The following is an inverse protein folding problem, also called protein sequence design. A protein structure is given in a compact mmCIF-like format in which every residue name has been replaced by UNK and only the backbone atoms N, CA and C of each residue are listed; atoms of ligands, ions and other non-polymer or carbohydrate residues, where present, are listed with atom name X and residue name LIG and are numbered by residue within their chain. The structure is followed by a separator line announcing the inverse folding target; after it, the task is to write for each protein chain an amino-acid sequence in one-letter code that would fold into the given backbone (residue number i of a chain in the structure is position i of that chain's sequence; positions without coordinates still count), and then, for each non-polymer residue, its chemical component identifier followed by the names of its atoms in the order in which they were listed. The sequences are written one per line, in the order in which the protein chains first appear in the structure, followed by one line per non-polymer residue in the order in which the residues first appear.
data_IF_467726095910
#
_entry.id   IF_467726095910
#
_cell.length_a   1.000
_cell.length_b   1.000
_cell.length_c   1.000
_cell.angle_alpha   90.00
_cell.angle_beta   90.00
_cell.angle_gamma   90.00
#
_symmetry.space_group_name_H-M   'P 1'
#
loop_
_entity.id
_entity.type
_entity.pdbx_description
1 polymer ?
#
# COMPACT_ATOMS: atom_id res chain seq x y z
N UNK A 1 -26.43 -84.46 45.10
CA UNK A 1 -25.06 -84.87 44.81
C UNK A 1 -25.13 -85.10 43.41
N UNK A 2 -26.42 -84.72 42.23
CA UNK A 2 -26.02 -84.63 40.70
C UNK A 2 -25.68 -82.90 40.59
N UNK A 3 -25.63 -82.49 41.06
CA UNK A 3 -25.44 -80.73 40.64
C UNK A 3 -23.58 -80.15 40.76
N UNK A 4 -23.00 -81.48 41.50
CA UNK A 4 -21.42 -81.11 42.01
C UNK A 4 -21.11 -82.23 40.42
N UNK A 5 -21.25 -82.98 39.97
CA UNK A 5 -20.98 -84.05 39.02
C UNK A 5 -21.16 -83.11 37.73
N UNK A 6 -21.98 -82.17 37.27
CA UNK A 6 -22.29 -81.56 36.21
C UNK A 6 -21.50 -80.57 36.10
N UNK A 7 -21.19 -79.55 37.47
CA UNK A 7 -20.16 -78.59 36.92
C UNK A 7 -18.95 -79.08 36.76
N UNK A 8 -18.51 -79.97 37.31
CA UNK A 8 -17.27 -80.32 37.35
C UNK A 8 -16.75 -80.96 35.83
N UNK A 9 -18.18 -81.39 35.02
CA UNK A 9 -18.01 -81.90 33.74
C UNK A 9 -17.76 -80.23 33.07
N UNK A 10 -18.41 -79.37 33.15
CA UNK A 10 -18.75 -78.45 32.42
C UNK A 10 -17.28 -77.46 32.54
N UNK A 11 -16.40 -77.92 33.54
CA UNK A 11 -15.03 -77.21 34.08
C UNK A 11 -14.23 -77.69 33.74
N UNK A 12 -14.47 -78.88 32.72
CA UNK A 12 -13.42 -79.68 32.17
C UNK A 12 -13.29 -79.76 31.05
N UNK A 13 -14.73 -79.34 30.36
CA UNK A 13 -15.20 -79.41 28.85
C UNK A 13 -14.67 -78.02 28.41
N UNK A 14 -14.20 -76.76 29.57
CA UNK A 14 -14.04 -75.58 29.15
C UNK A 14 -12.35 -75.98 28.73
N UNK A 15 -12.15 -76.44 29.89
CA UNK A 15 -10.31 -76.27 29.92
C UNK A 15 -9.49 -77.20 28.81
N UNK A 16 -10.63 -78.16 28.47
CA UNK A 16 -10.18 -78.85 27.07
C UNK A 16 -10.11 -77.64 25.91
N UNK A 17 -10.79 -76.77 25.53
CA UNK A 17 -11.07 -76.04 24.57
C UNK A 17 -10.21 -74.55 24.29
N UNK A 18 -9.26 -74.49 25.60
CA UNK A 18 -8.38 -73.71 26.01
C UNK A 18 -7.22 -73.68 25.53
N UNK A 19 -7.00 -74.73 24.86
CA UNK A 19 -5.42 -75.22 24.48
C UNK A 19 -5.71 -74.30 23.15
N UNK A 20 -4.48 -73.01 23.46
CA UNK A 20 -3.75 -71.76 22.15
C UNK A 20 -3.10 -72.88 21.22
N UNK A 21 -3.99 -72.76 20.10
CA UNK A 21 -2.98 -73.03 18.79
C UNK A 21 -1.44 -72.61 18.63
N UNK A 22 -0.54 -73.47 18.52
CA UNK A 22 0.72 -73.47 18.93
C UNK A 22 1.10 -72.02 17.69
N UNK A 23 1.37 -70.84 18.24
CA UNK A 23 1.93 -69.75 17.46
C UNK A 23 3.37 -70.62 16.37
N UNK A 24 2.92 -70.51 15.30
CA UNK A 24 4.06 -70.50 14.49
C UNK A 24 5.41 -69.45 14.84
N UNK A 25 6.65 -70.22 14.91
CA UNK A 25 7.53 -69.13 15.03
C UNK A 25 7.90 -68.86 13.97
N UNK A 26 8.10 -67.26 13.49
CA UNK A 26 8.60 -66.78 12.35
C UNK A 26 10.31 -66.48 12.70
N UNK A 27 11.41 -66.83 11.78
CA UNK A 27 12.74 -66.79 11.90
C UNK A 27 12.77 -65.87 10.78
N UNK A 28 14.39 -65.89 10.55
CA UNK A 28 14.45 -65.03 9.12
C UNK A 28 15.74 -65.04 8.31
N UNK A 29 15.42 -65.61 7.12
CA UNK A 29 16.48 -66.37 6.62
C UNK A 29 17.30 -65.22 5.78
N UNK A 30 19.34 -65.23 6.30
CA UNK A 30 19.88 -64.04 5.54
C UNK A 30 20.43 -65.12 4.50
N UNK A 31 20.69 -65.55 4.13
CA UNK A 31 21.05 -66.67 2.96
C UNK A 31 20.71 -66.60 1.55
N UNK A 32 19.71 -65.74 0.97
CA UNK A 32 19.34 -65.55 -0.36
C UNK A 32 19.80 -64.70 -0.96
N UNK A 33 19.83 -64.81 -2.18
CA UNK A 33 20.57 -64.12 -3.27
C UNK A 33 20.25 -62.81 -4.14
N UNK A 34 19.18 -62.12 -3.20
CA UNK A 34 18.34 -61.11 -3.08
C UNK A 34 18.11 -60.49 -2.09
N UNK A 35 18.98 -60.34 -1.20
CA UNK A 35 18.89 -59.47 0.25
C UNK A 35 19.13 -57.85 -0.06
N UNK A 36 18.39 -57.00 0.40
CA UNK A 36 18.45 -55.90 0.34
C UNK A 36 19.55 -54.84 1.45
N UNK A 37 20.62 -54.11 0.88
CA UNK A 37 21.71 -54.23 1.72
C UNK A 37 21.80 -52.75 1.62
N UNK A 38 22.11 -51.87 2.56
CA UNK A 38 22.29 -50.53 2.81
C UNK A 38 23.54 -50.98 3.63
N UNK A 39 24.55 -49.66 3.08
CA UNK A 39 25.82 -49.30 3.62
C UNK A 39 25.98 -48.32 4.38
N UNK A 40 26.74 -48.22 5.41
CA UNK A 40 26.90 -47.33 6.73
C UNK A 40 28.35 -47.07 7.05
N UNK A 41 28.80 -45.71 6.44
CA UNK A 41 29.96 -45.39 7.28
C UNK A 41 30.06 -45.12 8.33
N UNK A 42 30.95 -45.93 9.00
CA UNK A 42 31.45 -45.66 10.58
C UNK A 42 32.31 -44.70 11.50
N UNK A 43 32.54 -44.03 10.40
CA UNK A 43 33.75 -42.86 10.81
C UNK A 43 32.77 -41.85 11.22
N UNK A 44 32.05 -40.90 10.50
CA UNK A 44 31.35 -40.19 10.71
C UNK A 44 30.03 -39.87 9.70
N UNK A 45 29.33 -39.16 10.69
CA UNK A 45 28.06 -38.65 9.77
C UNK A 45 27.88 -37.19 9.19
N UNK A 46 26.86 -36.91 8.19
CA UNK A 46 27.13 -35.73 7.27
C UNK A 46 27.12 -34.73 8.42
N UNK A 47 27.44 -33.72 8.08
CA UNK A 47 26.92 -32.11 9.22
C UNK A 47 25.90 -31.62 7.90
N UNK A 48 25.05 -30.62 9.53
CA UNK A 48 23.79 -30.53 8.94
C UNK A 48 24.37 -29.26 8.47
N UNK A 49 23.92 -28.81 7.00
CA UNK A 49 23.77 -27.68 6.24
C UNK A 49 22.36 -27.01 6.25
N UNK A 50 22.66 -26.22 6.82
CA UNK A 50 20.82 -25.18 7.53
C UNK A 50 20.85 -24.21 6.49
N UNK A 51 19.31 -23.60 5.99
CA UNK A 51 19.30 -22.74 4.95
C UNK A 51 19.88 -21.33 5.32
N UNK A 52 20.62 -20.72 4.11
CA UNK A 52 21.28 -19.37 4.53
C UNK A 52 20.35 -18.28 5.18
N UNK A 53 20.68 -17.99 6.13
CA UNK A 53 19.94 -16.46 6.74
C UNK A 53 19.70 -15.47 6.07
N UNK A 54 18.34 -14.53 5.84
CA UNK A 54 18.33 -13.09 5.07
C UNK A 54 19.02 -12.34 5.98
N UNK A 55 20.16 -11.84 4.76
CA UNK A 55 21.14 -10.27 5.33
C UNK A 55 20.46 -9.56 5.82
N UNK A 56 20.53 -8.60 6.74
CA UNK A 56 20.13 -7.44 7.86
C UNK A 56 21.16 -6.67 7.53
N UNK A 57 20.91 -5.69 6.77
CA UNK A 57 21.83 -4.50 6.81
C UNK A 57 21.25 -3.29 7.25
N UNK A 58 21.63 -2.24 8.78
CA UNK A 58 21.56 -1.46 8.65
C UNK A 58 21.60 -0.08 8.29
N UNK A 59 20.23 0.80 7.52
CA UNK A 59 20.21 1.64 7.06
C UNK A 59 20.69 3.16 8.06
N UNK A 60 21.35 4.54 8.39
CA UNK A 60 21.72 4.92 9.44
C UNK A 60 20.75 6.18 9.33
N UNK A 61 20.07 6.83 7.61
CA UNK A 61 19.34 7.64 7.75
C UNK A 61 18.65 7.25 5.98
N UNK A 62 17.43 7.40 5.58
CA UNK A 62 16.63 7.32 4.97
C UNK A 62 15.57 8.57 4.54
N UNK A 63 14.74 9.03 3.51
CA UNK A 63 13.93 9.43 3.50
C UNK A 63 12.97 8.49 3.24
N UNK A 64 12.00 8.90 2.94
CA UNK A 64 10.66 8.13 2.22
C UNK A 64 9.36 9.11 1.62
N UNK A 65 10.19 9.34 0.24
CA UNK A 65 9.10 10.25 -0.50
C UNK A 65 8.32 10.12 -1.51
N UNK A 66 6.81 11.00 -1.01
CA UNK A 66 5.68 10.80 -1.83
C UNK A 66 5.71 12.17 -2.74
N UNK A 67 5.22 11.54 -4.32
CA UNK A 67 5.10 12.59 -5.01
C UNK A 67 3.34 13.35 -5.05
N UNK A 68 3.29 14.64 -5.02
CA UNK A 68 2.09 15.41 -4.48
C UNK A 68 1.23 15.47 -6.38
N UNK A 69 0.68 15.29 -5.75
CA UNK A 69 -1.08 15.49 -7.14
C UNK A 69 -1.64 16.80 -7.06
N UNK A 70 -1.56 17.24 -5.72
CA UNK A 70 -2.57 18.44 -5.76
C UNK A 70 -1.60 19.48 -4.52
N UNK A 71 -1.69 20.43 -5.75
CA UNK A 71 -0.75 21.90 -5.08
C UNK A 71 -2.59 23.24 -4.66
N UNK A 72 -1.93 23.55 -3.65
CA UNK A 72 -2.79 24.84 -3.22
C UNK A 72 -2.15 26.08 -4.37
N UNK A 73 -3.13 26.61 -5.27
CA UNK A 73 -3.17 28.16 -6.10
C UNK A 73 -3.84 29.13 -5.52
N UNK A 74 -3.40 30.28 -5.64
CA UNK A 74 -4.19 31.23 -5.37
C UNK A 74 -5.21 31.59 -6.23
N UNK A 75 -6.60 31.88 -6.34
CA UNK A 75 -7.24 32.53 -7.24
C UNK A 75 -7.80 34.02 -6.94
N UNK A 76 -8.28 34.63 -7.98
CA UNK A 76 -8.74 36.04 -7.78
C UNK A 76 -9.68 35.59 -8.25
N UNK A 77 -11.47 36.61 -7.65
CA UNK A 77 -12.66 36.47 -8.21
C UNK A 77 -12.99 37.29 -8.73
N UNK A 78 -14.01 38.10 -9.96
CA UNK A 78 -15.16 38.96 -10.27
C UNK A 78 -16.41 38.50 -10.44
N UNK A 79 -16.59 39.35 -9.86
CA UNK A 79 -18.70 39.13 -9.63
C UNK A 79 -18.93 40.92 -9.69
N UNK A 80 -19.76 40.93 -10.85
CA UNK A 80 -20.10 42.43 -11.21
C UNK A 80 -21.30 41.84 -11.78
N UNK A 81 -22.56 42.65 -10.95
CA UNK A 81 -23.86 42.59 -11.40
C UNK A 81 -24.65 43.82 -11.56
N UNK A 82 -24.97 44.12 -12.72
CA UNK A 82 -25.70 45.15 -12.84
C UNK A 82 -27.39 45.26 -13.09
N UNK A 83 -27.65 46.48 -11.97
CA UNK A 83 -29.64 46.09 -12.26
C UNK A 83 -29.70 47.40 -12.72
N UNK A 84 -30.53 46.81 -14.35
CA UNK A 84 -30.88 48.28 -14.49
C UNK A 84 -32.41 48.55 -14.10
N UNK A 85 -33.19 49.42 -14.26
CA UNK A 85 -34.16 50.46 -14.35
C UNK A 85 -34.11 51.70 -14.84
N UNK A 86 -34.99 51.76 -15.57
CA UNK A 86 -36.04 51.87 -16.89
C UNK A 86 -37.22 52.23 -16.83
N UNK A 87 -37.09 53.68 -16.99
CA UNK A 87 -38.14 54.76 -16.50
C UNK A 87 -38.27 55.29 -17.84
N UNK A 88 -39.62 55.69 -18.39
CA UNK A 88 -39.98 57.19 -19.63
C UNK A 88 -40.36 58.13 -19.03
N UNK A 89 -39.43 59.04 -19.68
CA UNK A 89 -39.71 60.38 -19.14
C UNK A 89 -41.20 60.78 -19.79
N UNK A 90 -41.99 61.67 -18.96
CA UNK A 90 -43.46 61.84 -19.28
C UNK A 90 -43.54 63.51 -19.58
N UNK A 91 -44.33 64.15 -20.17
CA UNK A 91 -44.59 65.43 -20.58
C UNK A 91 -45.16 66.36 -19.29
N UNK A 92 -45.33 65.95 -18.22
CA UNK A 92 -45.42 66.32 -17.05
C UNK A 92 -45.01 65.80 -15.71
N UNK A 93 -44.19 66.01 -15.59
CA UNK A 93 -42.34 65.58 -14.96
C UNK A 93 -42.77 64.04 -14.17
N UNK A 94 -43.61 63.01 -14.66
CA UNK A 94 -43.44 62.00 -14.16
C UNK A 94 -42.95 61.07 -14.63
N UNK A 95 -42.06 59.86 -13.65
CA UNK A 95 -41.71 58.90 -14.21
C UNK A 95 -42.57 57.55 -14.31
N UNK A 96 -42.58 57.11 -15.76
CA UNK A 96 -43.40 55.77 -15.91
C UNK A 96 -42.62 54.39 -16.33
N UNK A 97 -43.34 53.32 -15.76
CA UNK A 97 -42.80 52.04 -15.84
C UNK A 97 -42.71 51.68 -17.52
N UNK A 98 -41.85 51.32 -17.97
CA UNK A 98 -41.71 50.98 -19.04
C UNK A 98 -41.57 49.24 -19.48
N UNK A 99 -42.67 48.37 -20.20
CA UNK A 99 -42.53 47.44 -20.39
C UNK A 99 -40.87 46.59 -20.46
N UNK A 100 -40.52 45.43 -19.60
CA UNK A 100 -39.33 44.87 -19.25
C UNK A 100 -38.35 45.79 -19.06
N UNK A 101 -38.82 46.80 -18.31
CA UNK A 101 -37.67 48.42 -18.15
C UNK A 101 -37.35 47.67 -16.60
N UNK A 102 -37.06 46.70 -16.19
CA UNK A 102 -36.38 46.22 -15.27
C UNK A 102 -35.34 45.00 -15.03
N UNK A 103 -34.47 44.74 -15.19
CA UNK A 103 -33.53 43.41 -15.75
C UNK A 103 -32.27 43.86 -14.73
N UNK A 104 -31.66 42.64 -14.60
CA UNK A 104 -30.58 42.19 -14.03
C UNK A 104 -29.77 41.20 -15.02
N UNK A 105 -28.05 41.56 -14.77
CA UNK A 105 -27.40 41.07 -15.97
C UNK A 105 -25.81 41.05 -15.08
N UNK A 106 -25.24 39.83 -15.44
CA UNK A 106 -23.78 40.14 -15.03
C UNK A 106 -22.98 39.68 -15.83
N UNK A 107 -22.28 41.00 -15.49
CA UNK A 107 -20.98 41.46 -16.66
C UNK A 107 -20.34 40.45 -16.02
N UNK A 108 -19.64 40.00 -17.57
CA UNK A 108 -18.03 38.88 -17.77
C UNK A 108 -17.08 40.44 -18.48
N UNK A 109 -16.23 40.33 -17.93
CA UNK A 109 -15.04 41.13 -18.16
C UNK A 109 -13.99 40.52 -18.37
N UNK A 110 -13.65 39.46 -18.68
CA UNK A 110 -12.63 38.44 -18.87
C UNK A 110 -11.62 38.35 -18.02
N UNK A 111 -10.54 37.75 -18.34
CA UNK A 111 -9.46 37.55 -16.97
C UNK A 111 -8.45 38.63 -17.19
N UNK A 112 -8.27 39.11 -18.29
CA UNK A 112 -7.53 40.65 -17.71
C UNK A 112 -8.28 41.31 -17.55
N UNK A 113 -9.49 41.73 -17.92
CA UNK A 113 -10.12 43.20 -16.95
C UNK A 113 -10.20 42.68 -15.48
N UNK A 114 -10.24 41.31 -15.07
CA UNK A 114 -10.13 40.75 -13.34
C UNK A 114 -9.38 41.13 -13.02
N UNK A 115 -8.44 40.44 -13.46
CA UNK A 115 -6.69 40.58 -12.86
C UNK A 115 -6.18 42.15 -12.71
N UNK A 116 -6.53 43.11 -14.06
CA UNK A 116 -6.15 44.88 -13.80
C UNK A 116 -7.55 45.47 -12.59
N UNK A 117 -8.49 45.00 -12.41
CA UNK A 117 -9.47 45.34 -11.26
C UNK A 117 -8.96 45.16 -9.96
N UNK A 118 -8.45 43.67 -9.85
CA UNK A 118 -7.44 43.78 -8.63
C UNK A 118 -6.53 44.42 -8.31
N UNK A 119 -5.31 44.53 -9.16
CA UNK A 119 -4.47 45.40 -9.54
C UNK A 119 -4.36 46.63 -8.85
N UNK A 120 -5.33 47.19 -9.84
CA UNK A 120 -5.97 48.84 -9.27
C UNK A 120 -6.78 49.30 -8.66
N UNK A 121 -7.97 48.31 -7.69
CA UNK A 121 -8.74 47.86 -6.70
C UNK A 121 -9.90 49.48 -7.40
N UNK A 122 -9.75 48.86 -8.90
CA UNK A 122 -10.97 50.42 -9.19
C UNK A 122 -11.28 49.19 -10.56
N UNK A 123 -12.62 49.93 -11.06
CA UNK A 123 -13.05 49.60 -12.47
C UNK A 123 -14.13 50.27 -12.90
N UNK A 124 -13.85 50.75 -14.32
CA UNK A 124 -14.50 51.46 -15.12
C UNK A 124 -15.75 50.52 -15.80
N UNK A 125 -16.94 50.85 -15.44
CA UNK A 125 -18.48 50.54 -16.06
C UNK A 125 -18.52 51.43 -17.68
N UNK A 126 -19.31 50.93 -18.22
CA UNK A 126 -19.35 50.84 -19.87
C UNK A 126 -19.79 52.39 -20.47
N UNK A 127 -19.87 53.15 -19.49
CA UNK A 127 -20.16 54.53 -19.80
C UNK A 127 -19.60 55.70 -18.86
N UNK A 128 -17.93 55.64 -18.26
CA UNK A 128 -17.11 56.36 -17.80
C UNK A 128 -17.44 56.28 -16.22
N UNK A 129 -18.18 56.05 -15.34
CA UNK A 129 -18.24 55.18 -14.03
C UNK A 129 -17.45 54.78 -13.41
N UNK A 130 -16.45 55.04 -12.85
CA UNK A 130 -15.73 54.51 -12.03
C UNK A 130 -15.83 54.49 -10.97
N UNK A 131 -15.50 52.85 -10.40
CA UNK A 131 -15.75 52.29 -8.98
C UNK A 131 -13.91 52.61 -8.88
N UNK A 132 -14.02 53.23 -7.79
CA UNK A 132 -12.58 53.37 -7.13
C UNK A 132 -12.73 52.81 -6.08
N UNK A 133 -11.55 52.48 -5.01
CA UNK A 133 -11.09 52.06 -3.73
C UNK A 133 -12.13 50.47 -3.28
N UNK A 134 -12.31 49.93 -4.20
CA UNK A 134 -13.10 48.52 -4.07
C UNK A 134 -11.90 47.39 -2.99
N UNK A 135 -12.72 47.58 -2.07
CA UNK A 135 -11.93 46.62 -1.09
C UNK A 135 -12.19 44.65 -1.48
N UNK A 136 -11.59 44.22 -1.43
CA UNK A 136 -11.51 42.77 -1.26
C UNK A 136 -12.37 42.18 -0.56
N UNK A 137 -13.03 41.07 -0.62
CA UNK A 137 -13.73 40.68 -0.02
C UNK A 137 -15.14 41.28 0.54
N UNK A 138 -15.52 42.19 0.54
CA UNK A 138 -16.04 43.14 0.24
C UNK A 138 -17.07 43.65 -0.97
N UNK A 139 -18.43 43.42 -0.62
CA UNK A 139 -19.62 44.18 -1.54
C UNK A 139 -19.58 45.29 -1.39
N UNK A 140 -19.35 45.97 -2.64
CA UNK A 140 -19.64 47.85 -2.92
C UNK A 140 -21.17 47.72 -4.04
N UNK A 141 -21.47 48.71 -3.86
CA UNK A 141 -22.81 49.48 -4.92
C UNK A 141 -22.09 50.58 -5.12
N UNK A 142 -22.76 50.76 -6.20
CA UNK A 142 -22.63 52.05 -7.50
C UNK A 142 -23.95 52.22 -7.99
N UNK A 143 -24.45 53.30 -8.26
CA UNK A 143 -25.43 53.57 -8.85
C UNK A 143 -25.33 54.53 -9.53
N UNK A 144 -26.06 55.28 -10.77
CA UNK A 144 -25.65 56.08 -11.59
C UNK A 144 -27.11 56.46 -12.52
N UNK A 145 -27.02 57.14 -12.94
CA UNK A 145 -27.81 57.69 -14.41
C UNK A 145 -27.09 57.13 -15.50
N UNK A 146 -26.98 56.19 -16.63
CA UNK A 146 -26.34 56.08 -17.70
C UNK A 146 -27.11 56.72 -18.89
N UNK A 147 -28.64 56.86 -18.55
CA UNK A 147 -29.03 57.24 -20.18
C UNK A 147 -30.18 58.27 -19.75
N UNK A 148 -29.74 59.49 -20.02
CA UNK A 148 -30.85 60.45 -19.69
C UNK A 148 -30.36 61.58 -18.82
N UNK A 149 -31.11 62.28 -18.16
CA UNK A 149 -30.91 63.25 -16.98
C UNK A 149 -32.23 63.23 -15.90
N UNK A 150 -30.94 63.59 -14.70
CA UNK A 150 -32.81 63.55 -14.14
C UNK A 150 -32.19 64.28 -12.63
N UNK A 151 -33.01 65.91 -12.86
CA UNK A 151 -32.74 66.88 -11.74
C UNK A 151 -33.05 66.66 -10.15
N UNK A 152 -32.58 67.31 -9.20
CA UNK A 152 -33.41 66.96 -7.81
C UNK A 152 -34.07 67.79 -7.90
N UNK A 153 -35.20 68.22 -8.94
CA UNK A 153 -36.28 68.98 -8.88
C UNK A 153 -37.72 67.85 -9.36
N UNK A 154 -37.36 66.63 -9.84
CA UNK A 154 -37.97 65.61 -10.76
C UNK A 154 -37.83 65.72 -12.23
N UNK A 155 -37.48 66.85 -13.07
CA UNK A 155 -37.05 67.09 -14.39
C UNK A 155 -36.05 66.08 -15.14
N UNK A 156 -36.81 65.52 -16.29
CA UNK A 156 -36.29 64.50 -16.13
C UNK A 156 -36.13 64.73 -17.82
N UNK A 157 -35.08 64.20 -18.25
CA UNK A 157 -34.96 64.29 -19.66
C UNK A 157 -34.74 62.71 -20.31
N UNK A 158 -35.36 62.24 -21.15
CA UNK A 158 -34.87 61.08 -22.21
C UNK A 158 -34.07 61.02 -23.17
N UNK A 159 -33.60 59.60 -23.09
CA UNK A 159 -32.86 59.25 -24.40
C UNK A 159 -33.23 57.96 -24.75
N UNK A 160 -32.68 57.65 -26.50
CA UNK A 160 -32.74 56.04 -26.70
C UNK A 160 -31.80 55.29 -25.82
N UNK A 161 -32.18 54.16 -25.53
CA UNK A 161 -31.39 53.09 -24.75
C UNK A 161 -31.92 52.23 -25.51
N UNK A 162 -30.84 51.18 -25.89
CA UNK A 162 -30.83 49.78 -26.80
C UNK A 162 -29.97 48.98 -25.81
N UNK A 163 -30.86 47.48 -26.23
CA UNK A 163 -30.38 46.14 -25.82
C UNK A 163 -30.29 45.39 -26.93
N UNK A 164 -29.63 44.28 -26.32
CA UNK A 164 -29.49 43.50 -28.02
C UNK A 164 -31.08 42.77 -27.88
N UNK A 165 -31.96 43.11 -27.24
CA UNK A 165 -33.31 42.47 -27.64
C UNK A 165 -34.22 43.27 -27.70
N UNK A 166 -34.03 44.85 -26.75
CA UNK A 166 -35.08 45.80 -26.82
C UNK A 166 -34.30 46.94 -26.80
N UNK A 167 -35.38 48.05 -27.72
CA UNK A 167 -35.10 49.84 -27.52
C UNK A 167 -36.27 50.11 -27.05
N UNK A 168 -35.84 51.25 -26.19
CA UNK A 168 -36.89 52.03 -25.71
C UNK A 168 -36.40 53.84 -25.87
N UNK A 169 -37.53 54.31 -26.13
CA UNK A 169 -37.12 55.60 -26.95
C UNK A 169 -37.71 56.90 -25.81
N UNK A 170 -37.38 57.40 -25.34
CA UNK A 170 -37.20 58.87 -24.52
C UNK A 170 -37.47 58.25 -22.76
N UNK A 171 -35.84 57.56 -22.41
CA UNK A 171 -36.13 56.84 -21.09
C UNK A 171 -34.78 57.61 -20.14
N UNK A 172 -35.23 57.38 -19.41
CA UNK A 172 -34.12 57.42 -18.12
C UNK A 172 -33.41 56.15 -17.72
N UNK A 173 -32.15 56.05 -17.51
CA UNK A 173 -31.87 54.70 -17.68
C UNK A 173 -30.86 54.79 -16.11
N UNK A 174 -31.13 54.49 -14.74
CA UNK A 174 -30.79 54.18 -14.26
C UNK A 174 -29.85 52.65 -13.83
N UNK A 175 -28.70 52.53 -13.48
CA UNK A 175 -27.87 51.11 -13.21
C UNK A 175 -27.32 50.89 -12.25
N UNK A 176 -27.60 50.04 -11.39
CA UNK A 176 -27.10 50.12 -10.13
C UNK A 176 -26.25 48.50 -9.88
N UNK A 177 -25.32 48.96 -10.02
CA UNK A 177 -23.93 48.01 -10.13
C UNK A 177 -23.46 47.45 -8.31
N UNK A 178 -23.68 46.39 -8.38
CA UNK A 178 -23.03 45.64 -7.17
C UNK A 178 -21.72 44.53 -7.78
N UNK A 179 -20.48 44.98 -7.20
CA UNK A 179 -19.11 44.58 -7.47
C UNK A 179 -18.77 43.94 -6.17
N UNK A 180 -18.15 42.46 -6.31
CA UNK A 180 -17.08 41.81 -5.23
C UNK A 180 -15.98 41.36 -6.30
N UNK A 181 -15.18 41.99 -5.40
CA UNK A 181 -13.73 41.24 -6.00
C UNK A 181 -13.16 40.50 -4.64
N UNK A 182 -13.25 38.73 -5.28
CA UNK A 182 -12.74 38.33 -3.45
C UNK A 182 -11.35 37.53 -4.22
N UNK A 183 -10.61 36.72 -3.12
CA UNK A 183 -9.40 36.03 -3.12
C UNK A 183 -9.41 34.54 -2.30
N UNK A 184 -9.06 33.61 -2.59
CA UNK A 184 -9.04 32.69 -2.43
C UNK A 184 -7.99 31.42 -2.73
N UNK A 185 -7.93 30.24 -1.67
CA UNK A 185 -7.14 28.89 -2.38
C UNK A 185 -8.01 27.64 -3.07
N UNK A 186 -7.43 27.75 -4.07
CA UNK A 186 -8.03 26.49 -4.69
C UNK A 186 -6.64 25.33 -4.84
N UNK A 187 -7.40 23.84 -4.72
CA UNK A 187 -6.55 22.66 -4.90
C UNK A 187 -6.71 22.48 -6.37
N UNK A 188 -5.21 22.72 -7.32
CA UNK A 188 -4.89 22.30 -8.41
C UNK A 188 -4.41 20.86 -8.34
N UNK A 189 -5.21 19.98 -9.77
CA UNK A 189 -4.11 18.67 -9.90
C UNK A 189 -4.03 18.79 -11.27
N UNK A 190 -2.33 18.51 -11.42
CA UNK A 190 -2.21 18.83 -12.64
C UNK A 190 -1.98 17.45 -13.25
N UNK A 191 -2.44 16.70 -12.65
CA UNK A 191 -2.65 15.30 -13.55
C UNK A 191 -3.62 15.31 -14.05
N UNK A 192 -4.63 15.25 -13.78
CA UNK A 192 -6.19 16.06 -14.19
C UNK A 192 -6.41 16.70 -14.95
N UNK A 193 -5.61 17.87 -14.79
CA UNK A 193 -5.95 19.63 -15.65
C UNK A 193 -6.86 20.23 -14.66
N UNK A 194 -7.12 19.90 -13.29
CA UNK A 194 -8.25 20.05 -12.76
C UNK A 194 -8.14 21.00 -11.85
N UNK A 195 -8.54 22.21 -11.33
CA UNK A 195 -8.53 22.76 -10.18
C UNK A 195 -10.01 22.82 -9.73
N UNK A 196 -10.25 22.32 -8.30
CA UNK A 196 -10.89 22.58 -7.61
C UNK A 196 -11.14 23.71 -6.33
N UNK A 197 -12.52 23.93 -6.50
CA UNK A 197 -12.64 26.08 -5.73
C UNK A 197 -13.10 24.98 -4.33
N UNK A 198 -13.13 26.19 -3.39
CA UNK A 198 -13.61 26.12 -1.88
C UNK A 198 -15.15 25.47 -2.15
N UNK A 199 -15.96 26.32 -3.44
CA UNK A 199 -16.92 25.73 -3.46
C UNK A 199 -17.91 24.48 -4.04
N UNK A 200 -16.72 24.05 -4.20
CA UNK A 200 -16.85 22.54 -4.43
C UNK A 200 -16.44 22.71 -6.46
N UNK A 201 -16.61 23.76 -6.96
CA UNK A 201 -16.31 23.85 -8.69
C UNK A 201 -15.78 23.72 -9.04
N UNK A 202 -15.56 22.83 -10.27
CA UNK A 202 -14.57 22.12 -11.02
C UNK A 202 -14.18 22.91 -12.04
N UNK A 203 -12.68 23.92 -12.57
CA UNK A 203 -12.45 24.19 -13.87
C UNK A 203 -11.69 23.46 -14.12
N UNK A 204 -11.45 23.82 -15.37
CA UNK A 204 -10.36 23.57 -16.21
C UNK A 204 -8.99 24.24 -16.04
N UNK A 205 -7.88 23.23 -15.55
CA UNK A 205 -6.70 24.05 -14.52
C UNK A 205 -5.72 24.70 -16.05
N UNK A 206 -5.62 24.54 -16.99
CA UNK A 206 -4.65 24.93 -17.88
C UNK A 206 -5.58 26.11 -19.03
N UNK A 207 -6.72 26.26 -18.46
CA UNK A 207 -7.10 27.59 -19.04
C UNK A 207 -7.23 29.05 -18.17
N UNK A 208 -6.66 28.81 -16.88
CA UNK A 208 -6.29 30.01 -16.30
C UNK A 208 -7.15 31.11 -15.94
N UNK A 209 -8.71 30.65 -16.40
CA UNK A 209 -9.84 31.14 -16.28
C UNK A 209 -11.35 30.28 -15.91
N UNK A 210 -12.35 31.01 -15.77
CA UNK A 210 -13.41 30.27 -15.69
C UNK A 210 -14.50 30.37 -14.96
N UNK A 211 -15.70 29.94 -14.77
CA UNK A 211 -16.98 30.42 -14.01
C UNK A 211 -16.94 30.30 -13.07
N UNK A 212 -17.70 30.69 -11.72
CA UNK A 212 -17.79 30.02 -10.62
C UNK A 212 -19.82 30.55 -10.16
N UNK A 213 -20.70 29.63 -9.52
CA UNK A 213 -21.88 30.12 -9.62
C UNK A 213 -22.31 31.05 -8.07
N UNK A 214 -21.20 31.03 -7.31
CA UNK A 214 -21.03 31.80 -6.06
C UNK A 214 -20.54 32.98 -6.18
N UNK A 215 -18.85 32.18 -6.75
CA UNK A 215 -17.98 33.96 -6.75
C UNK A 215 -17.81 34.32 -8.32
N UNK A 216 -18.40 34.10 -9.26
CA UNK A 216 -18.16 34.74 -10.79
C UNK A 216 -17.03 34.17 -11.55
N UNK A 217 -16.61 35.16 -11.81
CA UNK A 217 -15.71 35.31 -12.95
C UNK A 217 -14.07 34.53 -12.36
N UNK A 218 -13.29 33.37 -12.07
CA UNK A 218 -12.29 33.23 -11.69
C UNK A 218 -10.75 33.25 -12.70
N UNK A 219 -9.92 33.45 -12.37
CA UNK A 219 -8.67 33.94 -12.91
C UNK A 219 -7.26 33.34 -12.01
N UNK A 220 -7.04 32.40 -11.88
CA UNK A 220 -5.62 32.05 -11.54
C UNK A 220 -3.91 32.04 -11.95
N UNK A 221 -3.21 32.09 -11.78
CA UNK A 221 -1.88 32.03 -12.60
C UNK A 221 -1.55 30.94 -12.11
N UNK A 222 -1.28 29.49 -12.88
CA UNK A 222 -0.42 28.35 -13.08
C UNK A 222 0.52 28.37 -14.57
N UNK A 223 1.73 28.53 -13.74
CA UNK A 223 3.30 28.25 -14.35
C UNK A 223 3.27 26.63 -14.86
N UNK A 224 3.14 26.24 -15.88
CA UNK A 224 3.36 24.98 -16.45
C UNK A 224 4.92 24.77 -16.27
N UNK A 225 5.82 25.49 -15.59
CA UNK A 225 7.31 25.39 -15.14
C UNK A 225 7.32 23.55 -15.41
N UNK A 226 7.58 22.93 -16.68
CA UNK A 226 8.25 22.08 -16.57
C UNK A 226 9.69 21.54 -15.46
N UNK A 227 10.19 22.27 -15.17
CA UNK A 227 11.22 22.04 -14.29
C UNK A 227 10.72 21.57 -12.63
N UNK A 228 10.97 20.32 -13.02
CA UNK A 228 10.78 19.53 -11.53
C UNK A 228 10.90 20.41 -10.29
N UNK A 229 10.21 20.64 -9.94
CA UNK A 229 10.83 21.17 -8.18
C UNK A 229 10.57 19.89 -7.04
N UNK A 230 11.63 20.22 -6.45
CA UNK A 230 11.84 19.16 -4.82
C UNK A 230 10.27 19.20 -4.22
N UNK A 231 9.67 21.00 -4.18
CA UNK A 231 8.57 21.06 -3.69
C UNK A 231 7.30 20.55 -4.22
N UNK A 232 7.78 19.10 -5.47
CA UNK A 232 6.46 18.48 -5.89
C UNK A 232 6.85 17.23 -4.90
N UNK A 233 7.25 17.22 -4.38
CA UNK A 233 7.82 15.79 -3.53
C UNK A 233 7.20 16.04 -1.60
N UNK A 234 6.78 15.17 -1.72
CA UNK A 234 6.38 15.38 0.56
C UNK A 234 7.32 14.33 0.98
N UNK A 235 8.08 14.98 1.68
CA UNK A 235 8.70 13.81 2.91
C UNK A 235 8.09 13.46 3.70
N UNK A 236 7.64 11.98 3.90
CA UNK A 236 6.72 11.35 4.68
C UNK A 236 7.42 10.87 6.23
N UNK A 237 8.55 10.34 5.86
CA UNK A 237 9.55 10.23 6.68
C UNK A 237 10.72 10.75 6.77
N UNK A 238 11.80 10.70 7.44
CA UNK A 238 13.24 10.65 7.78
C UNK A 238 14.15 10.26 8.90
N UNK A 239 14.45 9.35 8.60
CA UNK A 239 15.00 8.37 9.58
C UNK A 239 15.96 7.05 9.47
N UNK A 240 16.35 6.59 10.91
CA UNK A 240 17.23 4.87 10.01
C UNK A 240 16.01 4.00 9.64
N UNK A 241 16.41 2.95 8.79
CA UNK A 241 15.80 2.02 8.43
C UNK A 241 16.80 0.56 8.52
N UNK A 242 15.87 -0.61 8.36
CA UNK A 242 16.48 -1.80 8.19
C UNK A 242 16.08 -2.40 6.54
N UNK A 243 17.11 -2.96 5.81
CA UNK A 243 17.60 -3.49 4.96
C UNK A 243 17.70 -5.22 4.68
N UNK A 244 16.35 -5.33 4.47
CA UNK A 244 16.25 -6.86 4.94
C UNK A 244 16.63 -7.74 3.19
N UNK A 245 17.64 -8.84 3.28
CA UNK A 245 17.61 -9.26 1.48
C UNK A 245 17.57 -10.37 1.88
N UNK A 246 16.40 -10.62 0.84
CA UNK A 246 16.02 -12.28 1.22
C UNK A 246 16.05 -13.26 -0.42
N UNK A 247 16.64 -14.52 -0.19
CA UNK A 247 16.73 -15.23 -1.71
C UNK A 247 16.06 -16.19 -1.21
N UNK A 248 14.67 -15.74 -2.31
CA UNK A 248 13.60 -17.34 -2.83
C UNK A 248 14.26 -18.43 -2.94
N UNK A 249 15.34 -18.78 -3.50
CA UNK A 249 15.96 -20.27 -3.78
C UNK A 249 17.59 -19.88 -3.34
N UNK A 250 18.19 -21.29 -3.43
CA UNK A 250 19.57 -21.24 -2.79
C UNK A 250 20.55 -21.08 -4.76
N UNK A 251 19.16 -21.88 -5.85
CA UNK A 251 20.03 -21.02 -7.09
C UNK A 251 19.53 -20.17 -7.51
N UNK A 252 18.56 -19.06 -7.23
CA UNK A 252 18.05 -17.79 -7.91
C UNK A 252 19.01 -16.53 -7.70
N UNK A 253 19.71 -15.90 -8.74
CA UNK A 253 19.50 -14.91 -8.66
C UNK A 253 19.08 -13.63 -7.74
N UNK A 254 18.04 -13.80 -7.94
CA UNK A 254 17.09 -12.68 -7.87
C UNK A 254 16.92 -12.86 -6.18
N UNK A 255 17.57 -11.70 -5.47
CA UNK A 255 17.59 -11.11 -4.76
C UNK A 255 16.43 -9.98 -3.94
N UNK A 256 15.28 -10.39 -3.33
CA UNK A 256 14.64 -9.39 -2.80
C UNK A 256 15.37 -8.62 -1.97
N UNK A 257 15.08 -7.43 -2.05
CA UNK A 257 15.15 -6.32 -1.02
C UNK A 257 14.13 -5.33 -0.58
N UNK A 258 14.48 -5.32 1.05
CA UNK A 258 12.83 -4.86 1.52
C UNK A 258 13.49 -3.84 2.46
N UNK A 259 12.87 -2.56 1.91
CA UNK A 259 13.19 -1.62 3.45
C UNK A 259 12.35 -1.54 4.92
N UNK A 260 12.56 -1.60 6.22
CA UNK A 260 11.79 -2.11 6.94
C UNK A 260 12.11 -0.74 8.15
N UNK A 261 10.90 0.04 8.25
CA UNK A 261 11.35 0.74 9.30
C UNK A 261 9.66 0.97 10.55
N UNK A 262 10.48 1.00 11.63
CA UNK A 262 9.75 0.96 12.99
C UNK A 262 10.08 1.63 13.83
N UNK A 263 9.10 2.40 13.92
CA UNK A 263 9.00 4.25 14.61
C UNK A 263 7.97 3.73 16.22
N UNK A 264 7.92 4.72 16.88
CA UNK A 264 6.83 4.81 18.27
C UNK A 264 5.31 5.44 16.97
N UNK A 265 5.80 6.16 15.92
CA UNK A 265 4.49 7.00 15.03
C UNK A 265 4.07 6.12 14.10
N UNK A 266 5.11 5.20 12.94
CA UNK A 266 5.05 5.10 12.13
C UNK A 266 6.27 3.57 11.56
N UNK A 267 5.29 2.98 11.09
CA UNK A 267 5.62 1.59 10.78
C UNK A 267 5.61 0.84 9.30
N UNK A 268 6.68 0.60 8.49
CA UNK A 268 5.91 0.16 7.20
C UNK A 268 6.48 -0.51 6.50
N UNK A 269 7.16 -1.19 5.81
CA UNK A 269 7.99 -1.79 4.43
C UNK A 269 7.46 -1.73 3.24
N UNK A 270 8.74 -1.66 2.68
CA UNK A 270 8.90 -1.01 1.40
C UNK A 270 9.89 -1.55 0.43
N UNK A 271 9.29 -2.49 -0.66
CA UNK A 271 10.03 -3.06 -1.40
C UNK A 271 11.21 -2.22 -2.59
N UNK A 272 12.41 -2.91 -2.27
CA UNK A 272 13.27 -2.16 -3.22
C UNK A 272 13.34 -2.57 -4.92
N UNK A 273 12.99 -1.65 -5.19
CA UNK A 273 12.60 -1.57 -7.02
C UNK A 273 14.11 -0.85 -7.92
N UNK A 274 13.89 -0.82 -8.84
CA UNK A 274 14.55 -0.06 -9.74
C UNK A 274 15.10 1.45 -9.09
N UNK A 275 15.90 1.72 -9.84
CA UNK A 275 16.50 3.31 -9.55
C UNK A 275 15.69 4.19 -10.56
N UNK A 276 15.22 5.17 -10.00
CA UNK A 276 14.28 5.80 -10.89
C UNK A 276 14.89 7.63 -10.22
N UNK A 277 14.55 8.96 -10.90
CA UNK A 277 15.07 9.64 -10.94
C UNK A 277 13.88 11.09 -10.10
N UNK A 278 14.01 11.60 -8.87
CA UNK A 278 13.17 12.41 -8.06
C UNK A 278 14.05 13.99 -8.22
N UNK A 279 13.26 14.47 -9.57
CA UNK A 279 14.17 16.16 -10.12
C UNK A 279 15.80 15.76 -10.15
N UNK A 280 16.15 14.85 -10.83
CA UNK A 280 17.50 14.60 -11.10
C UNK A 280 18.43 13.69 -9.88
N UNK A 281 17.67 13.91 -8.84
CA UNK A 281 18.32 12.98 -7.47
C UNK A 281 18.21 11.05 -8.08
N UNK A 282 18.84 10.53 -7.65
CA UNK A 282 18.38 8.71 -8.12
C UNK A 282 17.75 9.26 -6.65
N UNK A 283 16.73 8.09 -6.46
CA UNK A 283 15.51 7.75 -5.98
C UNK A 283 15.89 5.91 -5.93
N UNK A 284 15.28 5.11 -5.24
CA UNK A 284 14.42 3.88 -5.40
C UNK A 284 13.23 3.74 -5.42
N UNK A 285 12.79 3.39 -6.81
CA UNK A 285 11.27 2.79 -6.84
C UNK A 285 10.49 1.81 -5.84
N UNK A 286 9.28 2.54 -5.38
CA UNK A 286 8.92 0.69 -4.58
C UNK A 286 7.42 0.29 -5.68
N UNK A 287 7.18 -0.71 -4.63
CA UNK A 287 5.81 -1.45 -5.22
C UNK A 287 4.28 -0.44 -5.08
N UNK A 288 5.01 0.83 -4.53
CA UNK A 288 3.82 1.98 -4.26
C UNK A 288 4.57 2.49 -5.65
N UNK A 289 3.29 3.35 -6.48
CA UNK A 289 3.88 3.89 -7.83
C UNK A 289 4.00 5.18 -7.23
N UNK A 290 4.17 5.99 -6.08
CA UNK A 290 4.27 7.45 -5.50
C UNK A 290 5.44 7.49 -4.19
N UNK A 291 5.97 6.31 -4.25
CA UNK A 291 6.75 6.20 -3.05
C UNK A 291 8.01 6.15 -3.72
N UNK A 292 9.09 6.71 -3.13
CA UNK A 292 10.13 6.63 -3.22
C UNK A 292 11.17 6.73 -2.29
N UNK A 293 12.26 6.00 -2.26
CA UNK A 293 13.16 5.79 -1.18
C UNK A 293 14.46 6.45 -1.56
N UNK A 294 14.71 7.51 -0.80
CA UNK A 294 15.95 8.20 -0.86
C UNK A 294 17.02 7.29 0.24
N UNK A 295 18.00 7.15 0.02
CA UNK A 295 19.18 6.59 0.51
C UNK A 295 20.68 7.66 1.45
N UNK A 296 20.58 8.25 0.01
CA UNK A 296 22.16 8.91 -0.28
C UNK A 296 22.20 10.26 0.09
N UNK A 297 23.24 10.38 1.62
CA UNK A 297 23.28 10.66 2.46
C UNK A 297 23.68 12.34 2.16
N UNK A 298 24.46 12.38 0.96
CA UNK A 298 24.75 13.70 0.15
C UNK A 298 23.10 14.74 -0.05
N UNK A 299 22.18 13.35 -0.61
CA UNK A 299 20.87 14.48 -1.05
C UNK A 299 19.52 14.42 -0.50
N UNK A 300 19.74 14.05 0.54
CA UNK A 300 18.91 14.04 1.67
C UNK A 300 18.56 15.22 1.86
N UNK A 301 19.43 16.16 2.46
CA UNK A 301 19.00 17.81 2.87
C UNK A 301 18.58 18.52 1.61
N UNK A 302 18.20 18.01 0.23
CA UNK A 302 17.29 18.68 -0.48
C UNK A 302 16.14 18.34 -0.35
N UNK A 303 15.54 17.43 0.16
CA UNK A 303 13.85 17.35 0.55
C UNK A 303 13.74 17.37 1.96
N UNK A 304 13.30 18.61 1.91
CA UNK A 304 12.75 19.33 3.32
C UNK A 304 11.51 18.89 3.91
N UNK A 305 11.06 18.75 5.61
CA UNK A 305 10.31 18.19 6.03
C UNK A 305 9.21 19.23 5.51
N UNK A 306 8.14 18.95 5.41
CA UNK A 306 7.24 20.39 5.24
C UNK A 306 5.86 19.53 6.41
N UNK A 307 4.72 20.30 6.69
CA UNK A 307 3.59 19.76 7.33
C UNK A 307 2.64 18.53 6.36
N UNK A 308 2.35 17.68 6.61
CA UNK A 308 1.96 17.25 5.40
C UNK A 308 0.50 17.43 5.03
N UNK A 309 0.40 18.04 3.98
CA UNK A 309 -1.04 18.34 3.41
C UNK A 309 -2.49 16.91 3.33
N UNK A 310 -3.25 16.71 4.55
CA UNK A 310 -4.43 15.71 4.44
C UNK A 310 -5.05 15.85 2.96
N UNK A 311 -4.94 16.40 2.28
CA UNK A 311 -5.33 16.16 0.66
C UNK A 311 -4.43 15.65 0.11
N UNK A 312 -3.12 15.35 0.48
CA UNK A 312 -1.95 14.46 -0.61
C UNK A 312 -1.83 13.33 0.10
N UNK A 313 -1.78 12.94 1.11
CA UNK A 313 -1.99 12.18 2.14
C UNK A 313 -2.15 11.01 1.68
N UNK A 314 -2.00 9.93 0.93
CA UNK A 314 -2.49 8.54 0.11
C UNK A 314 -2.92 7.82 1.82
N UNK A 315 -4.27 7.72 2.07
CA UNK A 315 -4.80 6.97 3.24
C UNK A 315 -4.35 5.64 2.68
N UNK A 316 -4.83 5.34 1.28
CA UNK A 316 -4.76 3.75 1.34
C UNK A 316 -2.83 2.86 0.74
N UNK A 317 -1.75 4.33 0.69
CA UNK A 317 -0.43 3.70 0.82
C UNK A 317 -0.28 3.79 2.44
N UNK A 318 -0.31 4.61 3.50
CA UNK A 318 -0.50 4.30 5.16
C UNK A 318 -1.07 2.85 5.01
N UNK A 319 -2.17 2.39 4.97
CA UNK A 319 -2.73 1.10 5.66
C UNK A 319 -2.22 0.01 4.63
N UNK A 320 -1.86 0.01 3.48
CA UNK A 320 -0.97 -1.14 2.86
C UNK A 320 0.29 -0.93 3.27
N UNK A 321 1.12 -0.16 3.61
CA UNK A 321 2.25 -0.33 4.28
C UNK A 321 2.50 -0.77 5.56
N UNK A 322 1.44 -0.88 6.36
CA UNK A 322 1.13 -1.44 7.31
C UNK A 322 1.02 -2.99 7.37
N UNK A 323 0.45 -3.49 6.27
CA UNK A 323 0.08 -4.62 6.22
C UNK A 323 0.90 -5.71 5.43
N UNK A 324 1.76 -4.67 4.57
CA UNK A 324 2.89 -5.20 3.92
C UNK A 324 4.22 -5.36 5.24
N UNK A 325 4.35 -4.57 6.25
CA UNK A 325 4.93 -4.39 7.12
C UNK A 325 4.80 -5.53 8.21
N UNK A 326 3.37 -6.41 8.85
CA UNK A 326 3.54 -6.92 9.51
C UNK A 326 3.43 -8.33 8.77
N UNK A 327 3.35 -8.81 7.46
CA UNK A 327 3.24 -9.62 6.58
C UNK A 327 4.84 -9.62 6.63
N UNK A 328 6.01 -8.73 6.67
CA UNK A 328 7.28 -9.10 6.47
C UNK A 328 7.72 -9.73 7.84
N UNK A 329 7.41 -8.99 8.98
CA UNK A 329 7.74 -9.21 10.27
C UNK A 329 7.43 -10.63 10.60
N UNK A 330 6.01 -10.90 10.24
CA UNK A 330 5.57 -12.66 10.25
C UNK A 330 6.30 -13.29 9.60
N UNK A 331 6.76 -13.39 7.78
CA UNK A 331 7.61 -14.17 7.16
C UNK A 331 9.22 -13.81 7.41
N UNK A 332 9.78 -13.13 8.34
CA UNK A 332 10.78 -13.00 8.83
C UNK A 332 11.04 -13.94 10.20
N UNK A 333 10.12 -13.69 11.41
CA UNK A 333 10.14 -14.44 12.26
C UNK A 333 9.68 -15.56 12.23
N UNK A 334 9.16 -16.34 11.39
CA UNK A 334 8.56 -17.96 10.93
C UNK A 334 9.44 -18.05 10.23
N UNK A 335 10.17 -17.61 9.23
CA UNK A 335 11.29 -17.88 8.70
C UNK A 335 12.60 -18.32 9.48
N UNK A 336 12.39 -17.51 10.51
CA UNK A 336 14.24 -17.52 11.25
C UNK A 336 13.39 -18.66 12.53
N UNK A 337 12.37 -19.00 12.61
CA UNK A 337 11.90 -20.22 13.59
C UNK A 337 12.00 -21.60 13.06
N UNK A 338 11.20 -21.54 12.00
CA UNK A 338 11.60 -22.46 10.85
C UNK A 338 12.79 -22.74 10.65
N UNK A 339 13.95 -21.77 10.64
CA UNK A 339 15.14 -22.21 9.86
C UNK A 339 15.79 -23.27 11.49
N UNK A 340 15.69 -22.63 12.65
CA UNK A 340 16.27 -22.75 13.81
C UNK A 340 15.60 -24.63 14.20
N UNK A 341 14.45 -24.75 14.02
CA UNK A 341 13.94 -25.94 14.42
C UNK A 341 14.30 -27.05 13.10
N UNK A 342 14.42 -26.78 11.98
CA UNK A 342 15.02 -27.50 11.02
C UNK A 342 16.21 -27.88 11.49
N UNK A 343 16.95 -27.05 11.95
CA UNK A 343 18.42 -27.32 12.05
C UNK A 343 18.90 -27.94 13.18
N UNK A 344 17.71 -27.77 14.56
CA UNK A 344 17.97 -28.09 15.40
C UNK A 344 17.11 -30.07 15.70
N UNK A 345 16.57 -30.27 14.90
CA UNK A 345 15.56 -31.63 14.23
C UNK A 345 17.08 -32.21 13.58
N UNK A 346 17.54 -31.78 12.34
CA UNK A 346 18.97 -32.39 11.60
C UNK A 346 20.15 -32.55 12.71
N UNK A 347 20.37 -31.34 13.68
CA UNK A 347 21.34 -31.94 14.77
C UNK A 347 21.13 -33.33 15.42
N UNK A 348 19.86 -33.14 16.13
CA UNK A 348 19.26 -34.33 16.66
C UNK A 348 18.78 -35.64 16.37
N UNK A 349 19.00 -35.82 14.75
CA UNK A 349 18.78 -36.50 13.74
C UNK A 349 20.11 -37.38 13.64
N UNK A 350 21.26 -36.19 13.97
CA UNK A 350 22.59 -36.44 13.34
C UNK A 350 23.22 -37.50 14.99
N UNK A 351 22.58 -37.05 16.25
CA UNK A 351 23.32 -37.19 17.06
C UNK A 351 22.79 -38.84 17.58
N UNK A 352 20.98 -39.09 16.82
CA UNK A 352 20.38 -40.27 17.14
C UNK A 352 21.41 -41.46 16.27
N UNK A 353 22.05 -40.41 15.13
CA UNK A 353 22.53 -41.22 13.91
C UNK A 353 23.79 -41.91 14.69
N UNK A 354 24.34 -40.70 15.32
CA UNK A 354 26.27 -41.29 15.71
C UNK A 354 25.84 -42.27 16.85
N UNK A 355 25.08 -42.47 17.90
CA UNK A 355 24.48 -42.81 18.79
C UNK A 355 24.55 -44.21 18.35
N UNK A 356 23.25 -44.70 17.23
CA UNK A 356 22.96 -46.11 16.96
C UNK A 356 24.32 -46.68 16.28
N UNK A 357 25.44 -45.51 15.38
CA UNK A 357 26.46 -46.15 14.77
C UNK A 357 27.55 -46.83 15.56
N UNK A 358 27.52 -45.67 17.21
CA UNK A 358 28.00 -46.18 17.87
C UNK A 358 28.04 -47.77 18.67
N UNK A 359 26.71 -48.39 18.77
CA UNK A 359 26.28 -49.85 18.68
C UNK A 359 27.11 -50.37 17.75
N UNK A 360 27.71 -50.03 16.49
CA UNK A 360 28.04 -51.39 15.30
C UNK A 360 29.41 -51.89 15.86
N UNK A 361 29.87 -50.77 17.10
CA UNK A 361 31.33 -51.28 17.86
C UNK A 361 31.42 -52.02 18.58
N UNK A 362 30.41 -52.51 19.40
CA UNK A 362 29.80 -53.03 20.72
C UNK A 362 29.03 -54.48 20.24
N UNK A 363 27.99 -54.30 19.51
CA UNK A 363 27.17 -55.31 19.31
C UNK A 363 26.77 -54.98 18.10
N UNK A 364 26.38 -56.03 16.60
CA UNK A 364 26.32 -55.93 15.66
C UNK A 364 24.77 -56.35 15.30
N UNK A 365 24.33 -57.10 16.72
CA UNK A 365 22.70 -57.57 16.42
C UNK A 365 21.90 -56.44 17.04
N UNK A 366 22.47 -55.96 18.27
CA UNK A 366 21.61 -54.48 18.54
C UNK A 366 21.98 -53.55 17.38
N UNK A 367 22.65 -53.27 16.77
CA UNK A 367 22.69 -52.27 16.05
C UNK A 367 21.96 -52.29 14.60
N UNK A 368 21.83 -53.82 14.26
CA UNK A 368 21.14 -54.26 13.01
C UNK A 368 19.43 -53.63 13.60
N UNK A 369 18.81 -54.25 14.88
CA UNK A 369 17.78 -54.37 15.59
C UNK A 369 17.25 -53.13 15.61
N UNK A 370 18.30 -52.22 16.01
CA UNK A 370 18.02 -50.40 16.04
C UNK A 370 17.91 -49.33 14.93
N UNK A 371 18.80 -50.02 14.06
CA UNK A 371 18.88 -49.41 12.75
C UNK A 371 17.71 -49.97 11.69
N UNK A 372 17.86 -51.12 11.75
CA UNK A 372 16.71 -51.97 11.11
C UNK A 372 15.02 -51.35 11.80
N UNK A 373 15.16 -50.58 12.72
CA UNK A 373 13.57 -50.44 13.22
C UNK A 373 13.19 -51.89 13.45
N UNK A 374 13.51 -52.82 14.06
CA UNK A 374 13.17 -53.80 14.87
C UNK A 374 13.77 -55.37 14.16
N UNK A 375 12.82 -55.87 14.12
CA UNK A 375 13.75 -57.55 14.03
C UNK A 375 13.98 -57.84 12.41
N UNK A 376 14.64 -59.24 11.92
CA UNK A 376 14.26 -59.29 10.58
C UNK A 376 15.70 -58.39 9.66
N UNK A 377 16.68 -58.29 10.43
CA UNK A 377 17.69 -57.24 10.05
C UNK A 377 19.18 -57.78 11.09
N UNK A 378 19.73 -58.23 10.20
CA UNK A 378 21.45 -58.22 10.71
C UNK A 378 22.35 -57.41 9.54
N UNK A 379 23.79 -57.20 10.47
CA UNK A 379 24.73 -56.57 10.05
C UNK A 379 25.92 -57.23 10.42
N UNK A 380 26.86 -56.73 8.80
CA UNK A 380 28.18 -57.44 8.72
C UNK A 380 28.94 -56.01 8.64
N UNK A 381 30.11 -56.04 9.37
CA UNK A 381 31.21 -55.09 9.42
C UNK A 381 32.81 -55.53 8.64
N UNK A 382 32.93 -54.79 7.93
CA UNK A 382 34.07 -54.87 6.98
C UNK A 382 34.67 -53.14 7.19
N UNK A 383 35.97 -53.46 8.00
CA UNK A 383 36.85 -52.42 8.01
C UNK A 383 35.72 -51.05 8.19
N UNK A 384 36.23 -49.83 7.85
CA UNK A 384 34.96 -48.64 8.23
C UNK A 384 33.78 -48.36 7.81
N UNK A 385 32.95 -49.83 6.67
CA UNK A 385 32.02 -49.99 6.64
C UNK A 385 31.15 -51.12 7.09
N UNK A 386 30.09 -50.50 7.96
CA UNK A 386 28.73 -51.44 7.91
C UNK A 386 27.73 -51.82 7.50
N UNK A 387 27.16 -52.96 6.95
CA UNK A 387 26.37 -53.49 5.74
C UNK A 387 25.16 -53.78 6.79
N UNK A 388 24.13 -52.99 6.60
CA UNK A 388 22.75 -53.43 7.28
C UNK A 388 21.99 -54.59 6.22
N UNK A 389 21.70 -55.48 6.53
CA UNK A 389 21.53 -56.73 5.52
C UNK A 389 19.75 -57.10 5.67
N UNK A 390 18.59 -57.04 5.13
CA UNK A 390 17.46 -57.03 5.47
C UNK A 390 16.74 -58.33 5.08
N UNK A 391 16.69 -59.14 6.26
CA UNK A 391 16.43 -60.83 6.00
C UNK A 391 15.05 -60.93 5.68
N UNK A 392 14.40 -62.16 5.25
CA UNK A 392 13.63 -62.43 4.56
C UNK A 392 12.45 -63.35 6.04
N UNK A 393 11.55 -62.87 6.46
CA UNK A 393 10.75 -63.51 7.17
C UNK A 393 10.27 -65.21 6.53
N UNK A 394 10.23 -66.06 7.55
CA UNK A 394 10.25 -67.71 6.98
C UNK A 394 9.88 -68.24 8.26
N UNK A 395 8.76 -69.05 8.41
CA UNK A 395 7.65 -69.77 8.98
C UNK A 395 8.78 -70.96 9.15
N UNK A 396 8.78 -71.08 10.72
CA UNK A 396 9.50 -72.69 11.51
C UNK A 396 8.75 -73.08 11.95
N UNK A 397 9.32 -74.24 12.60
CA UNK A 397 8.57 -75.50 13.26
C UNK A 397 9.93 -76.08 13.82
N UNK A 398 9.50 -76.20 15.27
CA UNK A 398 10.26 -76.68 16.19
C UNK A 398 10.48 -78.28 15.53
N UNK A 399 11.68 -78.39 15.04
CA UNK A 399 11.65 -80.13 15.27
C UNK A 399 12.13 -80.81 16.30
N UNK A 400 10.93 -81.92 16.76
CA UNK A 400 11.46 -82.69 18.20
C UNK A 400 11.64 -83.84 18.00
N UNK A 401 12.65 -83.98 17.02
CA UNK A 401 13.51 -85.18 16.44
C UNK A 401 14.88 -84.58 17.77
N UNK A 402 14.76 -86.15 18.61
CA UNK A 402 15.96 -86.50 19.70
C UNK A 402 17.04 -86.63 18.90
N UNK A 403 17.97 -85.16 19.01
CA UNK A 403 19.35 -85.03 18.82
C UNK A 403 20.05 -86.24 19.47
N UNK A 404 20.62 -86.84 19.08
CA UNK A 404 21.44 -87.93 19.57
C UNK A 404 23.12 -87.08 19.49
N UNK A 405 23.34 -87.26 20.65
CA UNK A 405 24.71 -86.84 21.78
C UNK A 405 25.90 -86.83 20.11
N UNK A 406 25.92 -85.59 19.24
CA UNK A 406 27.26 -85.66 18.35
C UNK A 406 28.52 -86.35 19.39
N UNK A 407 29.02 -87.09 19.44
CA UNK A 407 30.82 -87.80 19.56
C UNK A 407 31.25 -87.06 18.69
N UNK A 408 32.21 -86.46 19.61
CA UNK A 408 33.75 -85.66 19.75
C UNK A 408 34.09 -85.88 18.25
#
# INVERSE_FOLDING_TARGET
MSKLKLTIYTILTLITHTIPYTRGFIAYDCSGTKLNITSFNTLNVDYCSPPLPNKIDKIPIMKLLQIRETVQIQFQACYIVADYLITKCASFDDAQVVRNGYFTELIQIGAAQCADAHARRAYEFYQGITANNIRINQTMYFSDVIKGAVNHNGDCTGETFRTDKFEWDNVLVQAKYKILLSEGVAVANSREDLLVLPTGTRLKLSESYGMDSHKGEIIWKYNQQTNCDVNDYDTLYEGPATLITSKQSQNSSNEIQTFLVESDKIAFALQKLNIDYACHIPVFRTEHPRLFILTDRTNIPFFHTKPISTYNTDLMAYINTKFVYIQNILQATVTSMYIDLVTKQCHLERNILMQKLSLASYSLSEFAYTMGEGPGYTALKTGEIVYLIKCKPVDVELDRSPVLPMMW
#
